data_IF_360958703094
#
_entry.id   IF_360958703094
#
_cell.length_a   1.000
_cell.length_b   1.000
_cell.length_c   1.000
_cell.angle_alpha   90.00
_cell.angle_beta   90.00
_cell.angle_gamma   90.00
#
_symmetry.space_group_name_H-M   'P 1'
#
loop_
_entity.id
_entity.type
_entity.pdbx_description
1 polymer ?
#
# COMPACT_ATOMS: atom_id res chain seq x y z
N UNK A 1 -2.83 -13.80 11.34
CA UNK A 1 -2.27 -13.25 9.53
C UNK A 1 -1.80 -11.77 10.36
N UNK A 2 -0.44 -11.77 10.20
CA UNK A 2 0.01 -10.64 9.92
C UNK A 2 -0.32 -9.91 9.03
N UNK A 3 -0.71 -8.39 9.38
CA UNK A 3 -0.71 -7.59 8.36
C UNK A 3 -0.02 -6.74 7.10
N UNK A 4 -0.10 -6.76 6.30
CA UNK A 4 1.54 -5.91 5.74
C UNK A 4 1.19 -4.58 5.89
N UNK A 5 2.39 -4.21 6.11
CA UNK A 5 2.90 -2.94 6.52
C UNK A 5 2.56 -1.65 5.22
N UNK A 6 1.11 -1.58 4.60
CA UNK A 6 0.88 -0.53 4.28
C UNK A 6 1.58 1.12 4.13
N UNK A 7 2.17 1.40 4.96
CA UNK A 7 2.80 2.47 5.19
C UNK A 7 4.14 2.08 4.36
N UNK A 8 5.00 1.20 4.90
CA UNK A 8 6.36 0.84 4.00
C UNK A 8 5.59 0.42 3.02
N UNK A 9 5.01 -0.20 2.31
CA UNK A 9 4.94 -0.89 0.95
C UNK A 9 4.54 0.42 -0.04
N UNK A 10 3.74 1.21 0.60
CA UNK A 10 3.53 2.77 -0.14
C UNK A 10 4.36 3.53 -0.29
N UNK A 11 5.16 4.22 1.22
CA UNK A 11 6.28 5.00 0.57
C UNK A 11 7.88 4.23 -0.22
N UNK A 12 7.36 2.55 -0.32
CA UNK A 12 8.29 2.08 -1.39
C UNK A 12 8.34 2.59 -2.60
N UNK A 13 6.57 2.52 -2.73
CA UNK A 13 6.12 2.46 -4.14
C UNK A 13 6.34 4.34 -4.14
N UNK A 14 6.45 5.41 -3.69
CA UNK A 14 6.80 6.63 -3.57
C UNK A 14 8.25 6.78 -4.14
N UNK A 15 8.76 6.09 -3.33
CA UNK A 15 10.40 6.92 -3.48
C UNK A 15 11.40 6.21 -4.17
N UNK A 16 11.38 4.67 -4.46
CA UNK A 16 11.73 3.71 -5.13
C UNK A 16 11.20 3.96 -6.84
N UNK A 17 9.98 3.62 -6.73
CA UNK A 17 9.73 3.83 -8.41
C UNK A 17 9.27 4.89 -8.73
N UNK A 18 9.12 6.13 -7.85
CA UNK A 18 8.51 7.59 -8.47
C UNK A 18 6.96 7.52 -8.67
N UNK A 19 6.03 6.23 -7.82
CA UNK A 19 4.48 6.72 -7.65
C UNK A 19 4.22 7.89 -7.36
N UNK A 20 3.32 8.75 -8.03
CA UNK A 20 2.46 9.50 -6.96
C UNK A 20 1.20 8.60 -6.35
N UNK A 21 0.61 9.00 -4.97
CA UNK A 21 -0.49 8.67 -4.50
C UNK A 21 -1.56 8.75 -5.51
N UNK A 22 -1.83 9.57 -6.28
CA UNK A 22 -2.76 9.78 -6.98
C UNK A 22 -2.88 8.37 -7.67
N UNK A 23 -1.59 8.31 -8.66
CA UNK A 23 -1.34 6.84 -9.64
C UNK A 23 -0.87 5.49 -8.99
N UNK A 24 -0.88 5.81 -7.48
CA UNK A 24 -1.33 4.59 -6.80
C UNK A 24 -2.54 4.37 -6.60
N UNK A 25 -3.76 5.35 -6.36
CA UNK A 25 -4.92 5.02 -6.10
C UNK A 25 -5.77 4.60 -7.48
N UNK A 26 -5.57 5.10 -7.90
CA UNK A 26 -5.87 4.86 -9.81
C UNK A 26 -5.74 3.37 -10.19
N UNK A 27 -4.35 2.67 -9.82
CA UNK A 27 -4.22 1.37 -9.84
C UNK A 27 -4.77 0.45 -9.00
N UNK A 28 -5.39 0.90 -7.83
CA UNK A 28 -5.82 -0.24 -6.67
C UNK A 28 -7.08 0.18 -6.57
N UNK A 29 -7.82 1.02 -7.42
CA UNK A 29 -9.34 1.51 -7.99
C UNK A 29 -9.96 2.32 -6.43
N UNK A 30 -9.10 2.81 -5.49
CA UNK A 30 -9.44 3.57 -4.40
C UNK A 30 -9.09 5.10 -4.92
N UNK A 31 -9.17 5.65 -3.61
CA UNK A 31 -9.19 7.33 -3.44
C UNK A 31 -7.66 7.44 -3.43
N UNK A 32 -6.77 9.26 -3.35
CA UNK A 32 -5.99 9.04 -3.33
C UNK A 32 -5.76 9.67 -1.45
N UNK A 33 -7.32 9.52 -0.49
CA UNK A 33 -7.52 10.18 0.39
C UNK A 33 -6.84 8.73 1.04
N UNK A 34 -7.42 7.71 0.52
CA UNK A 34 -7.07 6.36 0.86
C UNK A 34 -6.10 5.95 1.20
N UNK A 35 -4.92 6.08 0.00
CA UNK A 35 -3.41 5.93 -0.12
C UNK A 35 -2.73 6.49 0.98
N UNK A 36 -3.15 7.86 1.00
CA UNK A 36 -2.64 9.05 1.93
C UNK A 36 -3.04 8.09 3.48
N UNK A 37 -3.84 7.58 4.26
CA UNK A 37 -4.79 7.43 5.28
C UNK A 37 -3.73 6.21 5.55
N UNK A 38 -3.64 4.80 4.53
CA UNK A 38 -2.59 3.78 4.50
C UNK A 38 -1.03 3.95 4.96
N UNK A 39 -0.32 5.16 4.55
CA UNK A 39 0.19 5.75 4.50
C UNK A 39 0.83 6.29 5.50
N UNK A 40 0.50 6.91 6.14
CA UNK A 40 0.13 7.18 7.56
C UNK A 40 0.38 6.35 8.57
N UNK A 41 0.05 4.70 8.36
CA UNK A 41 -0.08 3.67 8.90
C UNK A 41 -1.37 3.41 10.09
N UNK A 42 -2.19 3.82 9.75
CA UNK A 42 -3.63 3.51 10.40
C UNK A 42 -4.11 2.95 10.21
N UNK A 43 -4.99 2.40 11.05
CA UNK A 43 -5.40 0.52 10.88
C UNK A 43 -6.76 0.38 10.58
N UNK A 44 -7.52 1.78 9.47
CA UNK A 44 -8.77 1.15 9.32
C UNK A 44 -8.47 0.24 8.02
N UNK A 45 -9.29 -0.71 8.38
CA UNK A 45 -9.56 -2.12 7.30
C UNK A 45 -9.29 -1.19 5.44
N UNK A 46 -8.41 -1.07 4.50
CA UNK A 46 -8.65 -1.30 3.07
C UNK A 46 -9.76 -2.41 3.07
N UNK A 47 -10.84 -1.98 1.66
CA UNK A 47 -11.42 -3.03 1.22
C UNK A 47 -9.84 -4.41 0.54
N UNK A 48 -10.34 -5.23 0.99
CA UNK A 48 -9.82 -6.77 1.19
C UNK A 48 -9.75 -6.50 -0.56
N UNK A 49 -9.77 -5.80 -1.56
CA UNK A 49 -9.28 -5.85 -2.58
C UNK A 49 -8.39 -5.19 -3.24
N UNK A 50 -8.51 -3.71 -2.30
CA UNK A 50 -7.72 -2.56 -2.80
C UNK A 50 -6.27 -3.12 -1.94
N UNK A 51 -6.38 -3.86 -0.83
CA UNK A 51 -5.14 -5.01 0.15
C UNK A 51 -4.39 -5.61 -1.26
N UNK A 52 -5.37 -6.41 -1.75
CA UNK A 52 -4.39 -7.54 -3.30
C UNK A 52 -4.22 -6.81 -4.18
N UNK A 53 -4.53 -5.78 -4.52
CA UNK A 53 -3.80 -5.07 -5.48
C UNK A 53 -3.05 -4.17 -5.48
N UNK A 54 -2.68 -3.51 -3.90
CA UNK A 54 -1.38 -3.17 -3.51
C UNK A 54 -0.48 -3.79 -3.84
N UNK A 55 -1.00 -5.01 -3.05
CA UNK A 55 0.34 -6.24 -3.09
C UNK A 55 0.92 -6.41 -4.31
N UNK A 56 -0.22 -6.94 -5.30
CA UNK A 56 -0.09 -6.98 -6.65
C UNK A 56 0.81 -6.00 -7.25
N UNK A 57 0.88 -4.88 -7.30
CA UNK A 57 1.47 -3.73 -7.58
C UNK A 57 2.87 -3.39 -6.87
N UNK A 58 3.10 -4.01 -5.18
CA UNK A 58 4.50 -3.78 -5.37
C UNK A 58 4.89 -5.59 -5.77
N UNK A 59 4.61 -6.39 -5.67
CA UNK A 59 5.51 -6.98 -6.53
C UNK A 59 5.74 -7.16 -7.95
N UNK A 60 4.85 -6.42 -8.58
CA UNK A 60 5.12 -6.07 -9.70
C UNK A 60 6.06 -5.28 -10.04
N UNK A 61 6.38 -4.39 -9.19
CA UNK A 61 7.65 -3.29 -8.97
C UNK A 61 8.57 -4.02 -7.91
N UNK A 62 8.77 -5.22 -7.91
CA UNK A 62 9.94 -6.18 -6.90
C UNK A 62 10.33 -5.35 -5.67
N UNK A 63 8.56 -4.95 -5.28
CA UNK A 63 9.23 -4.61 -3.39
C UNK A 63 8.68 -5.48 -2.87
N UNK A 64 9.45 -5.59 -1.79
CA UNK A 64 9.53 -6.63 -0.81
C UNK A 64 8.04 -6.64 0.17
N UNK A 65 7.21 -7.70 0.15
CA UNK A 65 6.48 -7.52 0.92
C UNK A 65 6.98 -7.74 2.86
N UNK A 66 6.54 -6.59 3.49
CA UNK A 66 6.89 -6.74 5.01
C UNK A 66 5.60 -6.72 5.91
N UNK A 67 5.72 -7.61 6.86
CA UNK A 67 4.08 -7.62 7.60
C UNK A 67 5.19 -6.72 8.59
N UNK A 68 4.01 -5.89 9.13
CA UNK A 68 3.61 -5.82 10.75
C UNK A 68 3.58 -6.66 11.72
N UNK A 69 4.77 -6.90 12.48
CA UNK A 69 4.07 -7.60 13.70
C UNK A 69 3.60 -7.06 14.89
N UNK A 70 2.22 -7.82 14.93
CA UNK A 70 1.21 -7.05 15.96
C UNK A 70 1.52 -7.22 17.34
N UNK A 71 2.92 -6.57 17.68
CA UNK A 71 3.22 -7.44 19.31
C UNK A 71 2.03 -6.84 20.38
#
# INVERSE_FOLDING_TARGET
MEKPDWSFLIKSLLSEKGFTEKSIADRVETSQATINYLKKGSIQEAKYSTGVMLIALCITNGIPIKTKNLS
#
